data_IF_001172162827
#
_entry.id   IF_001172162827
#
_cell.length_a   1.000
_cell.length_b   1.000
_cell.length_c   1.000
_cell.angle_alpha   90.00
_cell.angle_beta   90.00
_cell.angle_gamma   90.00
#
_symmetry.space_group_name_H-M   'P 1'
#
loop_
_entity.id
_entity.type
_entity.pdbx_description
1 polymer ?
#
# COMPACT_ATOMS: atom_id res chain seq x y z
N UNK A 1 34.93 55.26 7.14
CA UNK A 1 34.87 54.08 5.70
C UNK A 1 34.40 52.73 6.08
N UNK A 2 33.31 52.08 5.60
CA UNK A 2 32.43 52.13 4.94
C UNK A 2 31.18 51.40 5.85
N UNK A 3 30.47 52.11 6.34
CA UNK A 3 29.16 51.83 6.06
C UNK A 3 28.26 52.28 5.47
N UNK A 4 28.10 51.56 3.91
CA UNK A 4 27.33 51.72 3.22
C UNK A 4 26.53 50.64 3.10
N UNK A 5 24.93 51.14 3.95
CA UNK A 5 23.96 51.05 2.91
C UNK A 5 23.66 49.66 2.12
N UNK A 6 23.22 48.64 2.28
CA UNK A 6 22.53 47.45 1.85
C UNK A 6 21.31 47.86 1.70
N UNK A 7 21.08 48.79 1.18
CA UNK A 7 19.11 49.69 1.03
C UNK A 7 19.22 48.62 -0.45
N UNK A 8 18.69 47.31 0.26
CA UNK A 8 18.24 46.13 -0.73
C UNK A 8 16.76 47.37 -1.38
N UNK A 9 17.32 47.72 -2.28
CA UNK A 9 15.59 48.62 -2.57
C UNK A 9 14.68 47.56 -3.52
N UNK A 10 13.92 46.66 -1.96
CA UNK A 10 12.69 46.40 -1.74
C UNK A 10 11.98 46.78 -3.32
N UNK A 11 11.86 47.74 -4.27
CA UNK A 11 11.07 48.36 -5.09
C UNK A 11 11.28 47.70 -6.15
N UNK A 12 12.11 46.65 -6.72
CA UNK A 12 12.62 45.91 -7.95
C UNK A 12 11.64 44.88 -8.07
N UNK A 13 10.72 44.20 -8.10
CA UNK A 13 9.69 43.20 -8.36
C UNK A 13 10.69 41.80 -9.10
N UNK A 14 11.95 42.66 -9.77
CA UNK A 14 12.72 41.76 -10.79
C UNK A 14 13.70 41.30 -9.86
N UNK A 15 15.09 41.97 -8.71
CA UNK A 15 15.73 41.49 -8.19
C UNK A 15 14.99 40.87 -6.96
N UNK A 16 14.00 41.01 -6.32
CA UNK A 16 13.45 39.46 -5.41
C UNK A 16 12.56 38.46 -6.31
N UNK A 17 12.44 38.39 -7.46
CA UNK A 17 12.48 37.10 -8.23
C UNK A 17 13.67 36.63 -8.74
N UNK A 18 14.75 37.29 -8.92
CA UNK A 18 16.14 36.84 -9.16
C UNK A 18 16.30 36.28 -8.20
N UNK A 19 16.53 37.31 -6.61
CA UNK A 19 16.80 36.45 -4.99
C UNK A 19 16.04 34.76 -4.67
N UNK A 20 14.46 35.21 -5.00
CA UNK A 20 13.93 33.95 -4.85
C UNK A 20 14.09 32.85 -5.73
N UNK A 21 14.44 33.30 -7.14
CA UNK A 21 15.02 32.01 -8.17
C UNK A 21 16.18 31.37 -7.54
N UNK A 22 17.40 32.16 -7.30
CA UNK A 22 18.17 31.74 -6.98
C UNK A 22 18.69 31.02 -5.56
N UNK A 23 17.87 31.75 -4.32
CA UNK A 23 17.65 30.81 -3.37
C UNK A 23 16.89 29.54 -3.28
N UNK A 24 15.86 29.32 -4.66
CA UNK A 24 15.18 28.19 -4.71
C UNK A 24 15.93 26.96 -5.23
N UNK A 25 16.68 27.55 -6.43
CA UNK A 25 17.65 26.69 -6.95
C UNK A 25 18.99 26.61 -6.20
N UNK A 26 19.49 26.62 -5.47
CA UNK A 26 20.39 26.79 -4.45
C UNK A 26 19.68 25.21 -3.66
N UNK A 27 18.76 25.57 -2.61
CA UNK A 27 17.84 24.74 -1.48
C UNK A 27 17.73 23.41 -2.38
N UNK A 28 16.86 23.87 -4.38
CA UNK A 28 16.78 22.18 -4.57
C UNK A 28 17.96 21.54 -5.13
N UNK A 29 19.62 22.64 -5.25
CA UNK A 29 20.18 21.69 -5.69
C UNK A 29 20.92 20.87 -4.46
N UNK A 30 21.40 21.83 -3.14
CA UNK A 30 21.79 20.78 -2.03
C UNK A 30 20.60 19.81 -1.48
N UNK A 31 18.93 20.28 -1.59
CA UNK A 31 18.58 18.71 -1.50
C UNK A 31 18.47 17.71 -2.39
N UNK A 32 18.95 18.10 -3.87
CA UNK A 32 19.14 16.85 -4.45
C UNK A 32 20.50 15.82 -4.50
N UNK A 33 21.47 16.74 -3.80
CA UNK A 33 22.63 16.22 -3.40
C UNK A 33 22.47 15.08 -2.12
N UNK A 34 21.90 15.60 -0.93
CA UNK A 34 21.52 15.07 -0.13
C UNK A 34 20.31 13.98 -0.28
N UNK A 35 19.18 14.14 -1.78
CA UNK A 35 18.51 13.31 -1.79
C UNK A 35 19.38 11.97 -2.81
N UNK A 36 19.69 12.15 -3.37
CA UNK A 36 20.94 11.20 -4.29
C UNK A 36 21.61 9.94 -2.80
N UNK A 37 22.58 10.75 -2.24
CA UNK A 37 23.08 9.91 -0.77
C UNK A 37 21.95 8.74 -0.04
N UNK A 38 20.67 10.15 0.28
CA UNK A 38 19.24 9.05 0.96
C UNK A 38 18.91 8.18 0.58
N UNK A 39 18.84 8.10 -0.96
CA UNK A 39 17.56 7.38 -1.79
C UNK A 39 18.75 6.05 -1.57
N UNK A 40 20.00 6.13 -2.24
CA UNK A 40 20.92 5.08 -1.90
C UNK A 40 21.26 4.15 -0.57
N UNK A 41 20.80 4.91 0.76
CA UNK A 41 20.92 4.37 1.50
C UNK A 41 19.22 3.80 2.67
N UNK A 42 18.31 4.61 1.92
CA UNK A 42 17.32 4.04 1.79
C UNK A 42 16.64 2.70 1.20
N UNK A 43 17.15 2.55 -0.12
CA UNK A 43 16.94 0.98 -0.50
C UNK A 43 17.72 0.30 -0.54
N UNK A 44 18.59 0.67 0.48
CA UNK A 44 19.41 -0.61 1.59
C UNK A 44 18.97 -0.86 2.82
N UNK A 45 17.87 -0.18 3.31
CA UNK A 45 16.87 -0.01 4.57
C UNK A 45 15.79 -0.96 4.08
N UNK A 46 15.49 -0.86 2.47
CA UNK A 46 14.28 -0.93 2.21
C UNK A 46 14.32 -2.34 1.35
N UNK A 47 15.61 -2.78 1.34
CA UNK A 47 15.86 -4.65 1.06
C UNK A 47 15.02 -5.44 2.14
N UNK A 48 13.60 -5.47 1.77
CA UNK A 48 12.76 -6.03 2.96
C UNK A 48 13.20 -7.74 2.34
N UNK A 49 13.23 -8.66 3.13
CA UNK A 49 13.26 -10.26 2.75
C UNK A 49 11.96 -10.27 2.48
N UNK A 50 12.13 -10.51 1.06
CA UNK A 50 10.69 -11.53 0.70
C UNK A 50 11.27 -13.06 0.84
N UNK A 51 9.72 -13.77 1.55
CA UNK A 51 9.72 -14.73 2.10
C UNK A 51 9.69 -15.75 0.43
N UNK A 52 10.70 -16.67 0.71
CA UNK A 52 10.72 -17.43 -0.27
C UNK A 52 9.55 -18.76 -0.58
N UNK A 53 9.50 -18.14 -2.02
CA UNK A 53 7.85 -18.44 -2.62
C UNK A 53 8.38 -19.74 -3.15
N UNK A 54 7.60 -20.58 -2.72
CA UNK A 54 7.66 -22.81 -2.91
C UNK A 54 6.78 -23.23 -3.36
N UNK A 55 6.71 -24.12 -4.17
CA UNK A 55 5.71 -24.51 -4.72
C UNK A 55 4.41 -25.28 -3.32
N UNK A 56 3.04 -24.98 -3.08
CA UNK A 56 2.35 -25.06 -2.41
C UNK A 56 1.97 -26.58 -2.59
N UNK A 57 2.70 -27.19 -1.29
CA UNK A 57 2.54 -29.07 -1.18
C UNK A 57 1.12 -28.83 0.09
N UNK A 58 0.14 -29.62 -0.35
CA UNK A 58 -0.82 -29.97 0.86
C UNK A 58 -0.15 -29.71 2.36
N UNK A 59 -0.13 -28.60 2.67
CA UNK A 59 0.13 -28.44 4.13
C UNK A 59 -0.14 -29.44 5.62
N UNK A 60 -0.08 -29.73 6.49
CA UNK A 60 -0.65 -30.18 7.60
C UNK A 60 -1.58 -28.98 8.37
N UNK A 61 -2.45 -29.07 8.89
CA UNK A 61 -3.63 -28.22 9.65
C UNK A 61 -2.77 -27.34 10.85
N UNK A 62 -1.48 -28.62 11.44
CA UNK A 62 -0.63 -27.92 12.35
C UNK A 62 -0.13 -26.90 11.88
N UNK A 63 0.90 -26.96 10.78
CA UNK A 63 1.86 -26.13 10.17
C UNK A 63 1.12 -25.36 9.88
N UNK A 64 0.04 -24.93 8.98
CA UNK A 64 -1.00 -23.71 8.63
C UNK A 64 -0.98 -22.68 9.91
N UNK A 65 -1.47 -23.60 11.14
CA UNK A 65 -1.73 -22.59 12.48
C UNK A 65 0.06 -22.01 12.32
N UNK A 66 0.85 -22.49 12.23
CA UNK A 66 2.55 -22.11 13.07
C UNK A 66 2.90 -20.77 11.65
N UNK A 67 2.71 -21.37 10.58
CA UNK A 67 3.00 -20.64 9.41
C UNK A 67 2.27 -19.29 9.47
N UNK A 68 0.83 -19.34 9.53
CA UNK A 68 0.17 -18.50 9.42
C UNK A 68 0.57 -17.13 10.96
N UNK A 69 0.97 -17.96 12.18
CA UNK A 69 1.37 -16.90 13.71
C UNK A 69 2.31 -16.32 13.03
N UNK A 70 3.64 -17.14 12.49
CA UNK A 70 4.73 -16.42 11.95
C UNK A 70 4.89 -15.06 10.46
N UNK A 71 3.70 -15.50 9.83
CA UNK A 71 3.36 -14.20 8.97
C UNK A 71 2.80 -13.53 9.81
N UNK A 72 1.81 -13.48 10.48
CA UNK A 72 1.13 -12.41 11.16
C UNK A 72 2.52 -11.61 11.98
N UNK A 73 3.49 -12.06 12.76
CA UNK A 73 4.40 -11.53 13.57
C UNK A 73 5.40 -10.76 12.22
N UNK A 74 5.56 -11.49 11.74
CA UNK A 74 6.41 -10.84 10.58
C UNK A 74 6.08 -9.58 9.46
N UNK A 75 4.81 -9.23 9.66
CA UNK A 75 4.16 -8.55 8.68
C UNK A 75 3.72 -6.91 10.08
N UNK A 76 3.73 -7.95 10.95
CA UNK A 76 3.35 -6.53 12.30
C UNK A 76 4.71 -6.03 12.77
N UNK A 77 5.85 -6.62 12.61
CA UNK A 77 7.53 -6.60 12.44
C UNK A 77 7.60 -4.93 11.41
N UNK A 78 7.07 -5.49 9.93
CA UNK A 78 7.66 -4.93 8.77
C UNK A 78 6.57 -3.32 9.21
N UNK A 79 5.03 -3.44 9.96
CA UNK A 79 4.38 -2.28 9.77
C UNK A 79 4.72 -1.45 11.04
N UNK A 80 5.43 -2.06 12.25
CA UNK A 80 6.34 -0.91 13.19
C UNK A 80 7.40 -0.42 12.80
N UNK A 81 8.23 -1.22 12.46
CA UNK A 81 9.37 -0.54 11.59
C UNK A 81 9.23 0.57 10.65
N UNK A 82 8.63 0.32 9.51
CA UNK A 82 7.88 1.23 9.06
C UNK A 82 7.37 2.35 9.46
N UNK A 83 7.00 2.48 10.27
CA UNK A 83 5.99 3.32 10.48
C UNK A 83 7.60 4.24 12.19
N UNK A 84 7.74 3.54 12.64
CA UNK A 84 8.90 4.18 13.32
C UNK A 84 10.24 4.61 12.91
N UNK A 85 10.46 4.03 11.79
CA UNK A 85 11.36 4.56 10.82
C UNK A 85 11.18 5.85 10.35
N UNK A 86 9.77 5.78 9.73
CA UNK A 86 9.11 7.78 9.10
C UNK A 86 8.68 8.22 10.39
N UNK A 87 8.50 8.37 11.96
CA UNK A 87 8.60 8.71 12.87
C UNK A 87 9.84 9.46 13.28
N UNK A 88 10.64 8.49 13.47
CA UNK A 88 11.98 8.78 13.85
C UNK A 88 12.62 10.03 12.94
N UNK A 89 12.39 9.25 12.03
CA UNK A 89 12.95 10.45 10.38
C UNK A 89 13.07 11.30 10.79
N UNK A 90 11.50 11.53 10.64
CA UNK A 90 10.95 12.96 10.81
C UNK A 90 11.27 13.78 11.88
N UNK A 91 11.14 13.19 12.79
CA UNK A 91 11.21 14.03 14.69
C UNK A 91 12.73 14.15 14.96
N UNK A 92 13.94 13.14 14.10
CA UNK A 92 14.72 13.87 14.35
C UNK A 92 15.59 14.75 13.15
N UNK A 93 15.15 14.94 12.10
CA UNK A 93 15.60 15.99 11.09
C UNK A 93 14.65 17.08 10.35
N UNK A 94 13.54 16.72 10.45
CA UNK A 94 12.70 17.80 9.98
C UNK A 94 11.14 18.54 10.85
N UNK A 95 11.55 18.65 12.04
CA UNK A 95 10.87 18.92 13.14
C UNK A 95 9.26 20.28 12.93
N UNK A 96 9.91 20.76 11.98
CA UNK A 96 9.54 22.15 11.88
C UNK A 96 8.61 21.96 10.82
N UNK A 97 8.69 20.86 9.42
CA UNK A 97 8.06 20.59 8.11
C UNK A 97 7.33 19.95 8.70
N UNK A 98 6.83 19.47 9.64
CA UNK A 98 5.59 18.65 10.29
C UNK A 98 3.74 19.57 10.22
N UNK A 99 3.51 19.57 8.49
CA UNK A 99 2.61 19.49 8.68
C UNK A 99 1.27 19.05 8.85
N UNK A 100 0.56 20.18 8.55
CA UNK A 100 -1.39 18.64 9.33
C UNK A 100 -1.42 17.59 8.58
N UNK A 101 -0.76 17.76 7.12
CA UNK A 101 -0.92 16.58 5.78
C UNK A 101 -0.41 15.23 6.11
N UNK A 102 0.89 15.42 6.62
CA UNK A 102 1.78 14.34 7.13
C UNK A 102 0.99 13.63 8.65
N UNK A 103 0.19 14.50 9.33
CA UNK A 103 -0.38 13.46 10.75
C UNK A 103 -1.36 12.98 10.11
N UNK A 104 -2.12 13.45 8.91
CA UNK A 104 -3.97 12.51 7.91
C UNK A 104 -2.76 11.76 7.76
N UNK A 105 -1.84 11.63 6.68
CA UNK A 105 -1.06 10.75 5.85
C UNK A 105 -0.51 9.58 7.11
N UNK A 106 0.01 10.05 8.21
CA UNK A 106 0.17 8.68 8.90
C UNK A 106 -0.84 8.39 9.63
N UNK A 107 -1.92 8.79 10.40
CA UNK A 107 -3.33 8.15 10.64
C UNK A 107 -4.00 7.43 9.75
N UNK A 108 -3.94 7.83 8.50
CA UNK A 108 -3.99 6.97 7.36
C UNK A 108 -3.47 5.86 6.96
N UNK A 109 -1.68 5.73 7.24
CA UNK A 109 -1.41 4.68 6.90
C UNK A 109 -1.67 3.67 7.94
N UNK A 110 -1.79 4.32 9.35
CA UNK A 110 -1.83 3.41 10.62
C UNK A 110 -3.38 2.68 10.32
N UNK A 111 -4.52 3.21 10.07
CA UNK A 111 -5.96 2.97 9.59
C UNK A 111 -5.94 1.71 8.65
N UNK A 112 -5.28 1.80 7.61
CA UNK A 112 -4.72 0.72 6.34
C UNK A 112 -4.08 -0.38 6.68
N UNK A 113 -2.80 -0.43 7.97
CA UNK A 113 -1.99 -1.20 8.43
C UNK A 113 -3.16 -2.21 9.53
N UNK A 114 -3.68 -1.37 10.47
CA UNK A 114 -4.67 -2.32 11.62
C UNK A 114 -6.07 -2.88 10.61
N UNK A 115 -6.56 -1.85 9.67
CA UNK A 115 -7.59 -3.15 8.92
C UNK A 115 -6.80 -4.47 8.36
N UNK A 116 -5.75 -4.00 7.69
CA UNK A 116 -5.09 -5.41 7.14
C UNK A 116 -5.01 -5.89 8.10
N UNK A 117 -4.53 -5.69 9.08
CA UNK A 117 -3.73 -7.35 10.26
C UNK A 117 -5.16 -7.70 10.97
N UNK A 118 -6.12 -6.95 11.14
CA UNK A 118 -7.05 -7.41 11.50
C UNK A 118 -8.15 -7.94 10.25
N UNK A 119 -8.19 -8.11 9.08
CA UNK A 119 -8.05 -8.58 8.43
C UNK A 119 -7.73 -10.18 8.01
N UNK A 120 -6.16 -9.91 7.36
CA UNK A 120 -5.56 -11.57 8.05
C UNK A 120 -5.46 -12.42 9.44
N UNK A 121 -5.82 -11.47 10.63
CA UNK A 121 -5.50 -11.81 11.95
C UNK A 121 -7.03 -12.99 11.98
N UNK A 122 -8.58 -12.53 11.88
CA UNK A 122 -9.10 -12.97 11.95
C UNK A 122 -9.27 -13.91 10.55
N UNK A 123 -8.67 -14.38 9.10
CA UNK A 123 -8.90 -15.24 8.39
C UNK A 123 -7.98 -16.44 8.88
N UNK A 124 -7.06 -16.30 9.39
CA UNK A 124 -6.11 -17.07 9.58
C UNK A 124 -6.50 -17.75 11.61
N UNK A 125 -7.35 -17.00 11.71
CA UNK A 125 -7.99 -17.81 13.30
C UNK A 125 -8.37 -19.18 13.18
N UNK A 126 -7.29 -19.98 13.88
CA UNK A 126 -8.07 -21.35 14.20
C UNK A 126 -8.63 -21.70 15.39
N UNK A 127 -9.74 -22.77 14.81
CA UNK A 127 -10.85 -22.88 16.02
C UNK A 127 -10.43 -24.51 16.71
N UNK A 128 -10.89 -24.68 17.81
CA UNK A 128 -10.31 -25.84 18.57
C UNK A 128 -11.47 -26.13 19.15
N UNK A 129 -11.97 -27.65 19.64
CA UNK A 129 -12.92 -28.73 20.00
C UNK A 129 -13.19 -27.93 21.76
N UNK A 130 -13.66 -28.16 22.46
CA UNK A 130 -13.91 -28.25 23.66
C UNK A 130 -12.66 -29.02 24.58
N UNK A 131 -12.32 -30.06 23.94
CA UNK A 131 -11.16 -30.74 24.23
C UNK A 131 -9.55 -29.97 23.81
N UNK A 132 -9.35 -29.46 23.54
CA UNK A 132 -8.27 -28.62 22.67
C UNK A 132 -7.75 -29.23 21.41
N UNK A 133 -8.44 -30.17 20.87
CA UNK A 133 -8.23 -30.75 19.44
C UNK A 133 -8.70 -29.43 18.21
N UNK A 134 -7.38 -29.78 17.33
CA UNK A 134 -7.78 -28.69 16.33
C UNK A 134 -8.20 -29.26 15.43
N UNK A 135 -9.80 -28.32 15.02
CA UNK A 135 -10.79 -29.15 14.63
C UNK A 135 -10.12 -27.51 12.98
N UNK A 136 -10.05 -26.68 12.75
CA UNK A 136 -9.89 -26.01 11.48
C UNK A 136 -8.34 -24.81 11.74
N UNK A 137 -7.45 -24.97 10.96
CA UNK A 137 -6.43 -24.39 11.09
C UNK A 137 -6.69 -22.55 10.48
N UNK A 138 -7.90 -22.64 9.85
CA UNK A 138 -8.03 -21.18 9.23
C UNK A 138 -7.60 -21.16 7.73
N UNK A 139 -7.82 -19.93 7.42
CA UNK A 139 -7.34 -20.42 5.83
C UNK A 139 -5.60 -19.53 6.13
N UNK A 140 -5.35 -20.57 4.93
CA UNK A 140 -3.85 -20.59 4.85
C UNK A 140 -3.25 -19.28 4.47
N UNK A 141 -2.97 -18.11 4.90
CA UNK A 141 -2.39 -16.70 4.45
C UNK A 141 -1.00 -16.71 3.64
N UNK A 142 -0.71 -18.17 3.20
CA UNK A 142 0.77 -18.47 2.45
C UNK A 142 0.29 -18.84 1.18
N UNK A 143 -1.00 -19.34 0.94
CA UNK A 143 -1.71 -19.31 -0.51
C UNK A 143 -1.60 -18.54 -1.55
N UNK A 144 -0.95 -19.41 -2.64
CA UNK A 144 -0.18 -18.15 -3.93
C UNK A 144 -1.67 -17.58 -4.51
N UNK A 145 -2.77 -18.24 -4.25
CA UNK A 145 -4.12 -17.22 -5.23
C UNK A 145 -4.95 -17.27 -4.41
N UNK A 146 -5.05 -16.42 -2.73
CA UNK A 146 -5.50 -16.43 -1.63
C UNK A 146 -6.06 -15.15 -1.37
N UNK A 147 -6.99 -14.52 -0.90
CA UNK A 147 -7.30 -12.77 -0.77
C UNK A 147 -6.10 -12.10 0.07
N UNK A 148 -5.74 -13.42 1.13
CA UNK A 148 -4.17 -12.78 2.20
C UNK A 148 -3.14 -12.06 1.02
N UNK A 149 -3.30 -12.52 -0.25
CA UNK A 149 -1.86 -12.40 -1.29
C UNK A 149 -2.04 -10.77 -1.30
N UNK A 150 -3.10 -10.48 -1.42
CA UNK A 150 -3.69 -8.99 -2.11
C UNK A 150 -4.02 -7.95 -0.59
N UNK A 151 -3.96 -8.66 0.05
CA UNK A 151 -4.23 -8.12 1.46
C UNK A 151 -2.48 -8.21 2.35
N UNK A 152 -1.50 -8.74 1.88
CA UNK A 152 -0.40 -8.23 1.90
C UNK A 152 -0.23 -7.19 1.04
N UNK A 153 0.25 -7.24 -0.02
CA UNK A 153 0.29 -6.17 -0.93
C UNK A 153 0.40 -4.42 -0.61
N UNK A 154 -1.30 -4.67 -0.31
CA UNK A 154 -1.35 -3.37 0.42
C UNK A 154 -1.00 -2.95 1.25
N UNK A 155 -0.10 -3.74 2.24
CA UNK A 155 0.01 -3.42 3.45
C UNK A 155 1.88 -3.46 2.83
N UNK A 156 2.08 -3.95 2.16
CA UNK A 156 3.49 -3.82 1.78
C UNK A 156 4.03 -2.40 1.33
N UNK A 157 2.81 -2.20 -0.38
CA UNK A 157 2.90 -1.07 -0.89
C UNK A 157 2.97 0.53 0.37
N UNK A 158 2.01 -0.14 0.98
CA UNK A 158 1.91 1.32 2.67
C UNK A 158 3.20 1.53 2.56
N UNK A 159 3.60 0.44 3.26
CA UNK A 159 5.08 0.39 4.04
C UNK A 159 6.01 0.87 3.10
N UNK A 160 6.11 0.76 2.18
CA UNK A 160 6.87 1.22 1.24
C UNK A 160 6.81 3.06 0.97
N UNK A 161 5.62 2.80 0.04
CA UNK A 161 5.20 4.52 0.29
C UNK A 161 5.46 5.41 1.90
N UNK A 162 5.38 4.64 3.18
CA UNK A 162 5.37 5.52 4.01
C UNK A 162 7.01 5.85 4.03
N UNK A 163 7.91 5.23 3.96
CA UNK A 163 9.19 5.22 4.21
C UNK A 163 10.21 6.79 2.79
N UNK A 164 9.23 5.59 1.57
CA UNK A 164 9.17 6.69 0.51
C UNK A 164 9.16 8.03 0.42
N UNK A 165 7.98 8.44 1.32
CA UNK A 165 7.07 9.65 1.56
C UNK A 165 8.59 10.39 3.02
N UNK A 166 9.42 10.15 2.81
CA UNK A 166 10.09 10.79 4.20
C UNK A 166 11.21 11.60 2.92
N UNK A 167 11.05 11.24 1.64
CA UNK A 167 12.20 11.64 1.01
C UNK A 167 11.75 12.90 0.01
N UNK A 168 10.08 12.78 -0.50
CA UNK A 168 8.90 13.70 -1.06
C UNK A 168 7.85 13.22 -0.48
N UNK A 169 7.10 14.34 0.15
CA UNK A 169 5.60 13.82 0.33
C UNK A 169 4.67 13.69 -0.87
N UNK A 170 5.07 13.39 -2.27
CA UNK A 170 4.27 13.04 -3.30
C UNK A 170 3.98 11.75 -3.65
N UNK A 171 4.83 11.12 -3.02
CA UNK A 171 4.85 9.53 -3.15
C UNK A 171 3.54 9.10 -2.73
N UNK A 172 3.07 10.04 -1.50
CA UNK A 172 1.73 9.55 -1.73
C UNK A 172 0.39 9.42 -2.36
N UNK A 173 0.96 10.19 -3.57
CA UNK A 173 -0.16 9.97 -5.16
C UNK A 173 0.01 8.44 -5.50
N UNK A 174 1.21 7.95 -5.27
CA UNK A 174 1.22 6.39 -5.60
C UNK A 174 0.53 5.31 -5.62
N UNK A 175 -0.10 5.54 -3.58
CA UNK A 175 -1.00 5.32 -3.22
C UNK A 175 -2.01 4.63 -4.18
N UNK A 176 -2.34 5.90 -5.14
CA UNK A 176 -3.78 5.70 -6.03
C UNK A 176 -3.39 4.66 -7.00
N UNK A 177 -2.53 3.42 -7.11
CA UNK A 177 -2.51 2.31 -7.72
C UNK A 177 -3.50 1.34 -7.33
N UNK A 178 -3.51 1.47 -5.52
CA UNK A 178 -4.42 0.35 -4.96
C UNK A 178 -6.06 0.89 -5.18
N UNK A 179 -6.37 1.82 -5.46
CA UNK A 179 -7.40 1.84 -5.72
C UNK A 179 -7.94 1.53 -7.18
N UNK A 180 -6.93 1.86 -7.95
CA UNK A 180 -7.00 1.61 -9.97
C UNK A 180 -6.76 0.19 -9.76
N UNK A 181 -6.07 -0.10 -9.03
CA UNK A 181 -6.22 -1.88 -9.05
C UNK A 181 -7.35 -2.53 -9.31
N UNK A 182 -7.72 -2.30 -7.95
CA UNK A 182 -8.96 -2.34 -7.06
C UNK A 182 -10.62 -2.21 -8.14
N UNK A 183 -10.09 -0.72 -8.89
CA UNK A 183 -11.43 -1.00 -9.91
C UNK A 183 -11.14 -1.56 -11.39
N UNK A 184 -10.11 -1.67 -11.86
CA UNK A 184 -9.91 -2.60 -13.21
C UNK A 184 -10.19 -4.22 -12.85
N UNK A 185 -10.17 -4.68 -11.34
CA UNK A 185 -10.24 -5.84 -11.22
C UNK A 185 -12.20 -5.80 -11.42
N UNK A 186 -12.62 -5.00 -10.89
CA UNK A 186 -14.26 -4.85 -10.81
C UNK A 186 -15.00 -4.43 -11.84
N UNK A 187 -14.01 -4.14 -12.61
CA UNK A 187 -14.26 -3.55 -14.15
C UNK A 187 -14.62 -4.67 -15.32
N UNK A 188 -12.80 -5.91 -15.05
CA UNK A 188 -13.16 -6.69 -15.56
C UNK A 188 -13.72 -7.64 -15.34
N UNK A 189 -14.13 -7.90 -13.99
CA UNK A 189 -14.86 -9.40 -13.56
C UNK A 189 -16.51 -9.15 -13.97
N UNK A 190 -17.06 -7.57 -13.48
CA UNK A 190 -18.05 -7.83 -13.16
C UNK A 190 -18.89 -6.43 -14.44
N UNK A 191 -18.38 -5.41 -14.53
CA UNK A 191 -18.78 -4.52 -15.14
C UNK A 191 -18.78 -4.62 -16.97
N UNK A 192 -17.44 -5.53 -17.12
CA UNK A 192 -17.29 -5.49 -18.77
C UNK A 192 -18.15 -6.68 -19.26
N UNK A 193 -18.22 -8.03 -18.51
CA UNK A 193 -19.07 -8.58 -18.89
C UNK A 193 -20.30 -8.66 -18.27
N UNK A 194 -21.05 -7.66 -18.46
CA UNK A 194 -22.21 -7.09 -17.93
C UNK A 194 -23.02 -6.02 -19.10
N UNK A 195 -21.83 -5.31 -19.37
CA UNK A 195 -21.74 -4.34 -20.63
C UNK A 195 -21.66 -5.49 -22.46
N UNK A 196 -20.71 -5.95 -22.14
CA UNK A 196 -20.31 -6.45 -23.59
C UNK A 196 -20.76 -7.98 -23.81
N UNK A 197 -21.40 -8.71 -22.40
CA UNK A 197 -21.80 -10.43 -22.86
C UNK A 197 -22.68 -10.12 -24.12
N UNK A 198 -22.03 -10.72 -25.47
CA UNK A 198 -22.86 -11.16 -26.85
C UNK A 198 -24.46 -11.68 -25.84
N UNK A 199 -25.24 -11.15 -26.52
CA UNK A 199 -26.61 -11.60 -26.81
C UNK A 199 -26.84 -13.17 -26.63
N UNK A 200 -27.66 -13.52 -25.90
CA UNK A 200 -26.99 -15.01 -25.44
C UNK A 200 -27.86 -15.80 -26.96
N UNK A 201 -27.04 -16.48 -27.69
CA UNK A 201 -26.57 -17.67 -28.63
C UNK A 201 -28.15 -18.47 -28.73
N UNK A 202 -29.52 -18.44 -28.86
CA UNK A 202 -30.41 -19.01 -28.34
C UNK A 202 -30.51 -20.21 -29.61
N UNK A 203 -29.64 -21.40 -28.60
CA UNK A 203 -29.90 -22.37 -29.18
C UNK A 203 -31.39 -23.00 -29.41
N UNK A 204 -31.61 -22.64 -30.98
CA UNK A 204 -33.40 -23.44 -30.86
C UNK A 204 -34.04 -24.31 -30.52
N UNK A 205 -33.18 -25.06 -30.01
CA UNK A 205 -33.89 -26.27 -28.93
C UNK A 205 -34.23 -26.29 -28.00
N UNK A 206 -33.30 -25.02 -27.19
CA UNK A 206 -33.86 -24.40 -25.92
C UNK A 206 -35.08 -23.67 -25.86
N UNK A 207 -34.92 -23.08 -26.80
CA UNK A 207 -35.87 -21.53 -27.34
C UNK A 207 -37.46 -22.77 -27.54
N UNK A 208 -37.52 -23.84 -28.02
CA UNK A 208 -38.61 -24.92 -28.50
C UNK A 208 -39.21 -25.48 -27.43
N UNK A 209 -38.15 -25.77 -26.10
CA UNK A 209 -38.53 -26.48 -25.17
C UNK A 209 -38.99 -25.45 -24.23
N UNK A 210 -38.60 -24.19 -24.43
CA UNK A 210 -39.05 -23.09 -23.23
C UNK A 210 -40.81 -22.14 -23.77
N UNK A 211 -40.56 -22.64 -25.33
CA UNK A 211 -41.98 -21.98 -25.88
C UNK A 211 -42.88 -23.19 -25.16
N UNK A 212 -42.58 -24.88 -25.57
CA UNK A 212 -43.65 -25.87 -25.21
C UNK A 212 -44.03 -25.62 -24.05
N UNK A 213 -43.30 -25.13 -23.07
CA UNK A 213 -43.91 -25.17 -21.23
C UNK A 213 -44.27 -24.48 -21.41
N UNK A 214 -44.52 -22.40 -21.96
CA UNK A 214 -44.94 -21.65 -21.53
C UNK A 214 -46.22 -21.43 -22.53
N UNK A 215 -46.57 -22.70 -23.24
CA UNK A 215 -48.03 -23.12 -24.22
C UNK A 215 -48.88 -23.83 -23.59
N UNK A 216 -47.86 -24.66 -22.32
CA UNK A 216 -48.45 -25.80 -21.33
C UNK A 216 -49.15 -24.90 -20.41
N UNK A 217 -49.02 -23.53 -19.68
CA UNK A 217 -49.14 -23.12 -18.78
C UNK A 217 -50.99 -22.04 -19.24
#
# INVERSE_FOLDING_TARGET
>A
MRSHELKICIHCPRALNAYKSTKISIIYRERLSVIHSKLQFILRLVSLPTQPKGKAATKGQKQIVEDNKKTLIFYRNIMFGASAAYVVVRLLWWLESFSWLQWCFLIFASAVYIGCYQFMAFMARAKYSSTGTLLDGGVDLNMEQGMAEHVKDVMLVTAVLQVLSILWDAFWLLWLVVPGRAFYLVWTSILAPWFFAPAPEVDEKKQRKMERKMQRR
#
